data_IF_434496096665
#
_entry.id   IF_434496096665
#
_cell.length_a   1.000
_cell.length_b   1.000
_cell.length_c   1.000
_cell.angle_alpha   90.00
_cell.angle_beta   90.00
_cell.angle_gamma   90.00
#
_symmetry.space_group_name_H-M   'P 1'
#
loop_
_entity.id
_entity.type
_entity.pdbx_description
1 polymer ?
#
# COMPACT_ATOMS: atom_id res chain seq x y z
N UNK A 1 26.27 -2.24 -11.43
CA UNK A 1 24.87 -3.03 -10.83
C UNK A 1 23.56 -2.31 -10.52
N UNK A 2 23.36 -1.90 -11.54
CA UNK A 2 22.30 -0.65 -10.89
C UNK A 2 20.87 -1.45 -11.23
N UNK A 3 19.95 -1.01 -10.79
CA UNK A 3 18.39 -1.72 -11.13
C UNK A 3 18.02 -3.10 -10.89
N UNK A 4 17.58 -3.31 -9.70
CA UNK A 4 17.03 -4.64 -9.03
C UNK A 4 15.96 -3.66 -8.18
N UNK A 5 15.52 -2.52 -8.23
CA UNK A 5 15.24 -1.75 -7.03
C UNK A 5 13.79 -1.66 -8.06
N UNK A 6 12.51 -2.32 -7.97
CA UNK A 6 11.67 -2.12 -8.55
C UNK A 6 10.46 -1.15 -7.19
N UNK A 7 9.77 -0.62 -8.27
CA UNK A 7 9.10 0.84 -7.50
C UNK A 7 7.70 -0.10 -6.70
N UNK A 8 7.06 -1.09 -7.95
CA UNK A 8 6.47 -2.41 -6.40
C UNK A 8 6.50 -2.80 -5.89
N UNK A 9 7.87 -3.42 -5.96
CA UNK A 9 7.92 -3.84 -4.61
C UNK A 9 8.70 -3.19 -3.16
N UNK A 10 8.57 -1.94 -3.67
CA UNK A 10 8.74 -0.51 -2.28
C UNK A 10 7.61 -0.61 -1.91
N UNK A 11 6.65 -0.62 -2.86
CA UNK A 11 4.57 -0.14 -2.59
C UNK A 11 4.76 -1.45 -1.67
N UNK A 12 4.88 -2.85 -1.58
CA UNK A 12 4.47 -3.95 -1.24
C UNK A 12 5.15 -4.22 -0.28
N UNK A 13 6.64 -4.28 0.15
CA UNK A 13 7.32 -4.48 1.06
C UNK A 13 6.74 -3.25 2.37
N UNK A 14 6.62 -1.98 1.98
CA UNK A 14 6.47 -1.10 3.08
C UNK A 14 4.91 -1.10 3.06
N UNK A 15 3.86 -1.30 2.39
CA UNK A 15 2.65 -1.97 2.68
C UNK A 15 2.63 -2.96 3.88
N UNK A 16 3.29 -4.44 3.64
CA UNK A 16 3.94 -4.99 4.42
C UNK A 16 4.11 -5.02 5.84
N UNK A 17 5.13 -4.03 5.85
CA UNK A 17 6.25 -3.63 6.89
C UNK A 17 5.45 -2.96 8.38
N UNK A 18 4.56 -2.08 7.05
CA UNK A 18 3.46 -1.00 7.98
C UNK A 18 2.33 -1.91 8.55
N UNK A 19 1.75 -2.61 8.02
CA UNK A 19 0.59 -3.63 8.79
C UNK A 19 1.13 -4.67 9.58
N UNK A 20 2.69 -4.83 9.30
CA UNK A 20 2.91 -5.50 10.29
C UNK A 20 2.76 -5.17 11.68
N UNK A 21 3.37 -3.86 12.09
CA UNK A 21 3.65 -2.68 12.56
C UNK A 21 2.82 -2.25 13.76
N UNK A 22 1.71 -2.07 12.93
CA UNK A 22 -0.03 -1.78 13.15
C UNK A 22 -0.76 -2.53 13.89
N UNK A 23 -0.42 -4.01 13.17
CA UNK A 23 -0.95 -5.46 14.05
C UNK A 23 -0.22 -5.26 15.50
N UNK A 24 1.44 -5.57 15.27
CA UNK A 24 1.55 -5.43 16.43
C UNK A 24 1.53 -4.21 17.56
N UNK A 25 1.02 -2.82 17.23
CA UNK A 25 0.78 -2.22 17.88
C UNK A 25 -0.51 -2.45 18.61
N UNK A 26 -1.63 -3.03 17.83
CA UNK A 26 -2.88 -3.34 18.56
C UNK A 26 -2.89 -4.58 19.61
N UNK A 27 -2.18 -5.63 18.96
CA UNK A 27 -2.04 -6.91 20.06
C UNK A 27 -1.55 -6.14 21.52
N UNK A 28 -0.23 -5.38 20.85
CA UNK A 28 0.40 -4.84 22.62
C UNK A 28 -0.95 -4.15 23.28
N UNK A 29 -2.24 -3.04 22.55
CA UNK A 29 -2.89 -2.48 23.41
C UNK A 29 -4.02 -3.11 24.16
N UNK A 30 -4.19 -4.35 23.11
CA UNK A 30 -4.94 -4.98 23.76
C UNK A 30 -4.36 -6.05 25.07
N UNK A 31 -3.36 -6.10 25.24
CA UNK A 31 -2.22 -7.31 25.95
C UNK A 31 -2.32 -5.90 27.23
N UNK A 32 -2.63 -4.84 27.27
CA UNK A 32 -1.69 -3.26 28.43
C UNK A 32 -3.74 -3.59 28.80
N UNK A 33 -4.67 -4.26 27.95
CA UNK A 33 -6.21 -3.87 28.74
C UNK A 33 -6.88 -3.09 27.93
N UNK A 34 -6.29 -2.17 27.06
CA UNK A 34 -6.98 -0.90 26.41
C UNK A 34 -7.48 -1.26 25.15
N UNK A 35 -8.81 -0.89 24.73
CA UNK A 35 -9.02 -1.19 23.01
C UNK A 35 -8.67 -0.36 21.99
N UNK A 36 -7.89 -1.12 21.35
CA UNK A 36 -7.05 -1.04 20.23
C UNK A 36 -7.90 0.03 19.02
N UNK A 37 -9.50 0.12 19.15
CA UNK A 37 -9.74 1.39 18.15
C UNK A 37 -9.94 2.93 18.94
N UNK A 38 -9.55 2.90 20.30
CA UNK A 38 -9.67 4.25 20.45
C UNK A 38 -8.49 4.64 20.34
N UNK A 39 -7.22 4.04 19.98
CA UNK A 39 -6.13 4.53 19.51
C UNK A 39 -5.61 4.21 18.31
N UNK A 40 -6.71 3.85 17.29
CA UNK A 40 -6.16 3.43 15.93
C UNK A 40 -5.60 4.62 15.34
N UNK A 41 -6.30 5.70 15.39
CA UNK A 41 -5.41 6.94 15.04
C UNK A 41 -4.38 7.30 15.45
N UNK A 42 -4.15 7.08 16.31
CA UNK A 42 -2.54 7.88 16.55
C UNK A 42 -1.25 6.94 15.97
N UNK A 43 -2.03 5.58 15.46
CA UNK A 43 -0.79 5.20 14.99
C UNK A 43 -0.74 5.14 13.30
N UNK A 44 -2.08 4.57 13.06
CA UNK A 44 -2.40 4.35 11.84
C UNK A 44 -2.49 5.49 11.11
N UNK A 45 -2.71 7.02 11.59
CA UNK A 45 -2.67 7.84 10.86
C UNK A 45 -0.84 8.82 10.32
N UNK A 46 -0.24 8.58 11.58
CA UNK A 46 1.17 9.20 10.85
C UNK A 46 1.80 7.53 10.08
N UNK A 47 1.29 6.39 10.30
CA UNK A 47 2.30 5.79 9.55
C UNK A 47 1.18 5.56 8.10
N UNK A 48 0.11 6.47 7.94
CA UNK A 48 -0.74 6.11 6.64
C UNK A 48 0.35 7.97 5.76
N UNK A 49 0.53 8.94 6.29
CA UNK A 49 1.28 9.88 6.21
C UNK A 49 2.45 9.69 5.76
N UNK A 50 3.00 8.55 6.47
CA UNK A 50 4.81 8.52 5.72
C UNK A 50 4.94 7.63 4.72
N UNK A 51 3.44 6.69 4.72
CA UNK A 51 3.67 5.75 3.47
C UNK A 51 3.19 6.68 2.59
N UNK A 52 2.67 7.68 2.66
CA UNK A 52 2.32 8.15 0.93
C UNK A 52 3.37 8.82 0.65
N UNK A 53 3.61 9.68 1.63
CA UNK A 53 5.03 10.70 1.88
C UNK A 53 6.11 10.13 1.10
N UNK A 54 6.96 8.92 1.43
CA UNK A 54 7.28 8.37 1.29
C UNK A 54 7.57 7.68 -0.40
N UNK A 55 6.30 6.62 -0.57
CA UNK A 55 5.92 6.25 -1.78
C UNK A 55 6.27 7.51 -2.86
N UNK A 56 6.01 8.54 -2.57
CA UNK A 56 5.42 9.80 -3.72
C UNK A 56 7.10 10.24 -4.01
N UNK A 57 7.60 10.16 -2.56
CA UNK A 57 9.57 10.44 -3.42
C UNK A 57 10.06 9.81 -4.16
N UNK A 58 9.90 8.75 -3.70
CA UNK A 58 10.48 7.30 -4.72
C UNK A 58 10.27 7.42 -6.35
N UNK A 59 8.39 7.45 -6.45
CA UNK A 59 7.89 7.51 -7.76
C UNK A 59 8.42 8.67 -8.48
N UNK A 60 8.71 10.34 -7.33
CA UNK A 60 9.76 11.26 -8.43
C UNK A 60 11.16 11.32 -9.24
N UNK A 61 11.93 9.83 -8.72
CA UNK A 61 12.74 8.93 -9.00
C UNK A 61 12.94 8.58 -9.65
N UNK A 62 12.03 7.60 -10.21
CA UNK A 62 12.13 6.24 -11.07
C UNK A 62 11.08 6.53 -12.49
N UNK A 63 12.10 6.40 -13.41
CA UNK A 63 10.94 6.10 -15.02
C UNK A 63 9.60 5.54 -15.15
N UNK A 64 8.46 5.63 -15.80
CA UNK A 64 7.49 4.89 -15.68
C UNK A 64 7.78 4.09 -16.23
N UNK A 65 8.82 3.54 -17.33
CA UNK A 65 9.35 2.48 -18.55
C UNK A 65 9.64 1.60 -17.15
N UNK A 66 10.10 1.77 -15.65
CA UNK A 66 10.85 1.10 -15.00
C UNK A 66 9.70 0.65 -13.99
N UNK A 67 8.59 1.56 -13.80
CA UNK A 67 7.73 1.37 -12.68
C UNK A 67 6.51 -0.10 -13.32
N UNK A 68 6.66 -0.30 -14.89
CA UNK A 68 5.97 -0.94 -15.46
C UNK A 68 6.17 -2.72 -15.52
N UNK A 69 8.01 -3.18 -15.32
CA UNK A 69 8.27 -4.03 -15.35
C UNK A 69 7.62 -5.09 -14.69
N UNK A 70 6.90 -5.42 -14.78
CA UNK A 70 6.58 -6.70 -14.04
C UNK A 70 7.00 -7.94 -13.85
N UNK A 71 8.04 -8.89 -12.90
CA UNK A 71 8.83 -10.19 -12.48
C UNK A 71 7.58 -11.35 -12.31
N UNK A 72 7.89 -12.39 -12.52
CA UNK A 72 7.10 -13.66 -12.10
C UNK A 72 7.22 -13.42 -10.47
N UNK A 73 8.54 -12.95 -9.80
CA UNK A 73 8.48 -12.66 -8.41
C UNK A 73 7.77 -11.55 -8.11
N UNK A 74 7.72 -10.87 -8.71
CA UNK A 74 6.46 -9.21 -8.03
C UNK A 74 5.17 -10.03 -8.03
N UNK A 75 5.02 -11.35 -8.91
CA UNK A 75 3.81 -11.93 -8.48
C UNK A 75 2.88 -12.84 -8.11
N UNK A 76 4.69 -13.43 -7.33
CA UNK A 76 4.15 -14.38 -6.23
C UNK A 76 4.57 -13.69 -4.59
N UNK A 77 5.18 -12.62 -4.77
CA UNK A 77 4.59 -11.22 -3.62
C UNK A 77 3.19 -10.79 -3.48
N UNK A 78 2.82 -10.72 -4.50
CA UNK A 78 0.98 -10.12 -4.62
C UNK A 78 0.58 -11.33 -3.84
N UNK A 79 0.55 -12.62 -4.57
CA UNK A 79 -0.17 -13.76 -4.08
C UNK A 79 -0.31 -14.01 -2.79
N UNK A 80 1.36 -13.93 -2.14
CA UNK A 80 1.36 -14.10 -0.93
C UNK A 80 0.96 -13.07 -0.08
N UNK A 81 1.00 -11.87 -0.48
CA UNK A 81 0.54 -10.65 0.56
C UNK A 81 -1.08 -10.91 0.34
N UNK A 82 -1.59 -11.19 -0.82
CA UNK A 82 -3.05 -11.07 -0.70
C UNK A 82 -3.61 -12.79 0.27
N UNK A 83 -2.88 -13.70 0.08
CA UNK A 83 -3.33 -14.88 1.26
C UNK A 83 -3.28 -14.32 2.84
N UNK A 84 -2.01 -13.47 2.96
CA UNK A 84 -1.78 -12.90 4.34
C UNK A 84 -2.86 -11.82 4.89
N UNK A 85 -3.18 -11.21 3.97
CA UNK A 85 -4.43 -10.49 4.89
C UNK A 85 -5.73 -11.20 4.99
N UNK A 86 -5.93 -12.30 3.76
CA UNK A 86 -7.14 -13.04 3.81
C UNK A 86 -6.95 -13.80 5.17
N UNK A 87 -6.08 -13.82 5.57
CA UNK A 87 -5.86 -14.85 6.67
C UNK A 87 -6.22 -13.91 8.28
N UNK A 88 -6.10 -12.91 7.81
CA UNK A 88 -6.24 -11.81 9.12
C UNK A 88 -7.56 -11.00 9.29
N UNK A 89 -8.35 -11.77 8.61
CA UNK A 89 -9.73 -11.48 9.01
C UNK A 89 -10.51 -12.79 10.13
N UNK A 90 -10.06 -14.03 10.46
CA UNK A 90 -10.18 -14.49 11.27
C UNK A 90 -9.46 -14.77 12.46
N UNK A 91 -8.48 -13.26 12.88
CA UNK A 91 -7.86 -13.59 13.68
C UNK A 91 -8.42 -12.95 14.97
N UNK A 92 -8.07 -13.04 16.46
CA UNK A 92 -9.30 -12.39 17.69
C UNK A 92 -9.23 -10.79 17.30
N UNK A 93 -8.11 -10.21 17.14
CA UNK A 93 -8.42 -8.95 16.14
C UNK A 93 -8.52 -8.97 14.68
N UNK A 94 -9.90 -8.24 14.40
CA UNK A 94 -10.31 -8.70 12.62
C UNK A 94 -10.27 -7.50 12.22
N UNK A 95 -9.71 -8.30 11.38
CA UNK A 95 -9.09 -7.01 10.28
C UNK A 95 -10.09 -5.53 9.64
N UNK A 96 -11.54 -6.50 9.84
CA UNK A 96 -13.29 -5.69 9.68
C UNK A 96 -13.02 -4.52 10.22
N UNK A 97 -12.59 -4.86 11.76
CA UNK A 97 -13.23 -4.05 12.69
C UNK A 97 -12.42 -3.03 12.46
N UNK A 98 -11.18 -2.19 11.91
CA UNK A 98 -10.53 -1.59 12.15
C UNK A 98 -10.60 -1.24 10.90
N UNK A 99 -10.61 0.27 10.59
CA UNK A 99 -11.06 1.44 9.49
C UNK A 99 -9.52 1.89 9.12
N UNK A 100 -8.73 1.24 9.54
CA UNK A 100 -7.41 1.67 9.47
C UNK A 100 -6.90 1.08 7.85
N UNK A 101 -7.03 0.01 8.44
CA UNK A 101 -6.76 -1.57 7.21
C UNK A 101 -7.56 -1.19 6.04
N UNK A 102 -9.14 -1.13 6.00
CA UNK A 102 -9.14 -0.57 4.75
C UNK A 102 -9.07 0.69 4.11
N UNK A 103 -8.31 1.84 4.69
CA UNK A 103 -7.99 2.80 3.91
C UNK A 103 -6.42 2.59 3.77
N UNK A 104 -5.85 1.86 4.33
CA UNK A 104 -4.05 1.15 4.41
C UNK A 104 -4.21 0.69 2.60
N UNK A 105 -4.94 -0.26 2.62
CA UNK A 105 -5.47 -1.66 1.47
C UNK A 105 -6.04 -0.47 0.22
N UNK A 106 -6.73 0.16 0.39
CA UNK A 106 -7.03 1.27 -1.07
C UNK A 106 -5.89 2.15 -1.30
N UNK A 107 -5.40 2.56 -0.16
CA UNK A 107 -4.10 3.81 -0.28
C UNK A 107 -3.00 2.68 -1.31
N UNK A 108 -2.32 1.85 -1.02
CA UNK A 108 -1.98 0.39 -1.10
C UNK A 108 -2.65 0.20 -2.72
N UNK A 109 -3.42 -0.27 -3.01
CA UNK A 109 -3.98 -0.46 -4.18
C UNK A 109 -4.27 1.07 -5.47
N UNK A 110 -4.37 1.97 -4.86
CA UNK A 110 -3.93 3.85 -5.72
C UNK A 110 -3.30 3.46 -5.99
N UNK A 111 -1.94 3.48 -4.92
CA UNK A 111 -0.54 3.64 -5.43
C UNK A 111 0.37 2.41 -6.31
N UNK A 112 -0.22 1.20 -5.92
CA UNK A 112 -0.29 0.01 -7.28
C UNK A 112 -0.50 0.51 -8.36
N UNK A 113 -1.35 0.62 -8.55
CA UNK A 113 -2.22 1.24 -9.88
C UNK A 113 -2.04 2.47 -10.58
N UNK A 114 -1.10 3.10 -9.57
CA UNK A 114 -0.50 4.06 -10.17
C UNK A 114 0.35 3.19 -10.91
N UNK A 115 1.23 2.94 -10.26
CA UNK A 115 2.70 1.92 -11.12
C UNK A 115 2.34 1.44 -12.71
N UNK A 116 1.51 1.24 -12.76
CA UNK A 116 0.73 0.87 -13.83
C UNK A 116 0.36 1.64 -15.20
N UNK A 117 -0.63 3.04 -14.22
CA UNK A 117 -1.16 4.00 -15.27
C UNK A 117 -1.15 5.35 -15.21
N UNK A 118 0.61 5.53 -14.53
CA UNK A 118 0.63 6.90 -14.53
C UNK A 118 -0.62 7.66 -14.14
N UNK A 119 -0.99 7.85 -12.77
CA UNK A 119 -2.14 9.10 -12.91
C UNK A 119 -1.82 10.55 -13.18
N UNK A 120 -0.31 11.03 -13.47
CA UNK A 120 0.02 12.32 -13.76
C UNK A 120 -0.03 12.96 -14.56
N UNK A 121 -0.86 11.62 -15.67
CA UNK A 121 -0.96 11.64 -17.49
C UNK A 121 -1.98 11.92 -17.45
N UNK A 122 -2.77 10.39 -16.98
CA UNK A 122 -4.25 10.54 -16.75
C UNK A 122 -4.84 11.70 -16.56
N UNK A 123 -4.50 13.19 -16.66
CA UNK A 123 -5.34 13.78 -16.59
C UNK A 123 -6.98 14.04 -17.38
N UNK A 124 -8.39 14.28 -16.54
CA UNK A 124 -9.24 14.29 -16.98
C UNK A 124 -9.57 14.61 -18.36
N UNK A 125 -8.90 15.93 -18.78
CA UNK A 125 -8.97 15.92 -20.30
C UNK A 125 -8.12 15.39 -21.25
N UNK A 126 -7.29 14.22 -20.90
CA UNK A 126 -6.87 13.20 -21.79
C UNK A 126 -8.21 11.78 -21.51
N UNK A 127 -9.17 12.08 -20.34
CA UNK A 127 -10.29 10.61 -20.60
C UNK A 127 -11.24 11.75 -21.50
N UNK A 128 -11.84 12.53 -21.31
CA UNK A 128 -12.84 13.36 -22.18
C UNK A 128 -12.50 13.54 -23.71
N UNK A 129 -11.35 13.54 -24.43
CA UNK A 129 -11.00 13.68 -25.81
C UNK A 129 -10.38 11.99 -26.26
N UNK A 130 -11.21 11.98 -27.32
CA UNK A 130 -10.64 10.70 -27.90
C UNK A 130 -8.94 10.60 -28.39
N UNK A 131 -8.83 8.80 -28.32
CA UNK A 131 -8.02 7.62 -28.38
C UNK A 131 -6.64 8.53 -28.79
N UNK A 132 -6.41 9.51 -29.70
CA UNK A 132 -5.36 9.85 -31.27
C UNK A 132 -4.14 10.82 -30.20
N UNK A 133 -4.80 11.51 -29.09
CA UNK A 133 -3.76 12.68 -28.75
C UNK A 133 -3.15 12.32 -27.57
N UNK A 134 -3.05 11.67 -26.80
CA UNK A 134 -2.31 11.10 -25.41
C UNK A 134 -1.48 9.67 -26.12
#
# INVERSE_FOLDING_TARGET
MHILRKYQLDIVFLFFALTILLWAFFYALEYFGVDPRDYEWYVAGPLLIFYGVFIWQIRGKISIADRRALTTKSMLYWITLGVIMFLTFDTPVSAIDFWSVRVFFIIFTLLLADSYWDFKKISIRCLAREKNKC
#
